data_IF_729143004035
#
_entry.id   IF_729143004035
#
_cell.length_a   1.000
_cell.length_b   1.000
_cell.length_c   1.000
_cell.angle_alpha   90.00
_cell.angle_beta   90.00
_cell.angle_gamma   90.00
#
_symmetry.space_group_name_H-M   'P 1'
#
loop_
_entity.id
_entity.type
_entity.pdbx_description
1 polymer ?
#
# COMPACT_ATOMS: atom_id res chain seq x y z
N UNK A 1 -16.22 26.88 -8.83
CA UNK A 1 -15.83 25.99 -7.90
C UNK A 1 -14.43 25.34 -8.93
N UNK A 2 -13.03 25.36 -8.79
CA UNK A 2 -12.18 24.84 -9.52
C UNK A 2 -11.51 23.39 -8.95
N UNK A 3 -12.36 22.27 -9.50
CA UNK A 3 -12.28 21.21 -8.78
C UNK A 3 -10.96 20.60 -9.53
N UNK A 4 -9.81 21.14 -8.93
CA UNK A 4 -8.84 21.23 -9.98
C UNK A 4 -8.16 19.40 -9.34
N UNK A 5 -7.96 18.35 -10.22
CA UNK A 5 -7.39 17.07 -9.70
C UNK A 5 -5.75 17.04 -9.36
N UNK A 6 -5.48 16.80 -8.20
CA UNK A 6 -4.32 17.31 -7.84
C UNK A 6 -3.08 16.02 -8.39
N UNK A 7 -2.43 16.40 -8.69
CA UNK A 7 -1.50 15.70 -9.37
C UNK A 7 -0.82 14.34 -8.79
N UNK A 8 -0.98 14.22 -6.89
CA UNK A 8 -1.48 12.80 -6.69
C UNK A 8 -2.49 11.98 -6.63
N UNK A 9 -3.36 12.77 -6.73
CA UNK A 9 -5.13 12.12 -7.45
C UNK A 9 -4.99 11.61 -9.06
N UNK A 10 -3.86 12.21 -9.65
CA UNK A 10 -3.58 12.00 -10.79
C UNK A 10 -3.34 10.43 -11.12
N UNK A 11 -1.83 10.76 -10.86
CA UNK A 11 -0.85 9.15 -10.03
C UNK A 11 -1.87 7.84 -9.39
N UNK A 12 -2.40 8.29 -8.55
CA UNK A 12 -3.67 7.14 -7.92
C UNK A 12 -4.42 6.75 -9.18
N UNK A 13 -5.10 7.83 -9.87
CA UNK A 13 -6.23 6.99 -10.99
C UNK A 13 -5.40 6.05 -11.81
N UNK A 14 -3.77 6.65 -12.49
CA UNK A 14 -3.66 5.52 -13.83
C UNK A 14 -2.82 4.56 -12.75
N UNK A 15 -2.55 4.85 -11.23
CA UNK A 15 -1.81 3.37 -11.23
C UNK A 15 -2.47 2.14 -10.09
N UNK A 16 -4.09 2.84 -9.76
CA UNK A 16 -4.87 1.59 -8.84
C UNK A 16 -5.40 0.59 -9.72
N UNK A 17 -5.79 0.55 -11.37
CA UNK A 17 -5.90 -0.47 -12.26
C UNK A 17 -5.20 -1.65 -12.09
N UNK A 18 -3.72 -1.23 -12.34
CA UNK A 18 -2.31 -1.85 -12.18
C UNK A 18 -1.80 -2.46 -10.95
N UNK A 19 -2.10 -1.90 -9.93
CA UNK A 19 -2.17 -2.52 -8.59
C UNK A 19 -3.51 -3.25 -7.90
N UNK A 20 -4.47 -2.92 -8.26
CA UNK A 20 -5.80 -4.07 -8.42
C UNK A 20 -5.60 -5.37 -8.74
N UNK A 21 -5.13 -5.01 -9.98
CA UNK A 21 -5.30 -6.54 -10.77
C UNK A 21 -4.19 -7.51 -9.92
N UNK A 22 -3.01 -6.94 -9.19
CA UNK A 22 -2.23 -7.55 -8.60
C UNK A 22 -2.44 -7.71 -7.02
N UNK A 23 -3.31 -7.57 -6.48
CA UNK A 23 -3.64 -7.63 -4.96
C UNK A 23 -4.08 -8.23 -4.63
N UNK A 24 -3.75 -9.61 -3.74
CA UNK A 24 -4.45 -10.62 -3.07
C UNK A 24 -6.11 -10.62 -3.22
N UNK A 25 -7.03 -11.18 -3.28
CA UNK A 25 -8.56 -11.37 -3.00
C UNK A 25 -8.68 -11.80 -1.69
N UNK A 26 -8.00 -11.54 -0.77
CA UNK A 26 -7.88 -11.77 0.74
C UNK A 26 -7.37 -10.21 1.11
N UNK A 27 -6.75 -9.28 0.39
CA UNK A 27 -6.71 -7.53 0.54
C UNK A 27 -7.75 -6.58 1.05
N UNK A 28 -8.36 -6.23 2.07
CA UNK A 28 -9.55 -5.51 1.99
C UNK A 28 -8.80 -4.25 2.10
N UNK A 29 -8.02 -3.65 3.09
CA UNK A 29 -7.62 -2.62 3.25
C UNK A 29 -7.56 -1.28 2.00
N UNK A 30 -7.90 -0.44 2.24
CA UNK A 30 -7.70 1.02 1.16
C UNK A 30 -8.16 0.45 -0.28
N UNK A 31 -9.12 -0.58 -0.58
CA UNK A 31 -9.38 -1.15 -1.87
C UNK A 31 -10.46 -0.11 -2.37
N UNK A 32 -10.79 0.03 -3.73
CA UNK A 32 -12.36 -0.12 -3.96
C UNK A 32 -12.96 -1.42 -3.70
N UNK A 33 -13.96 -1.07 -3.67
CA UNK A 33 -15.14 -2.36 -3.81
C UNK A 33 -14.63 -3.20 -2.61
N UNK A 34 -14.14 -3.09 -1.63
CA UNK A 34 -13.70 -3.44 -0.45
C UNK A 34 -13.80 -3.06 0.78
N UNK A 35 -14.28 -3.92 1.47
CA UNK A 35 -15.03 -2.94 3.02
C UNK A 35 -14.54 -3.86 4.15
N UNK A 36 -14.89 -3.62 5.37
CA UNK A 36 -14.52 -4.17 6.60
C UNK A 36 -15.53 -5.06 6.97
N UNK A 37 -16.41 -4.93 6.54
CA UNK A 37 -17.72 -5.68 6.54
C UNK A 37 -17.56 -7.35 5.32
N UNK A 38 -16.56 -6.82 4.54
CA UNK A 38 -16.46 -8.05 3.56
C UNK A 38 -15.34 -8.75 4.59
N UNK A 39 -14.47 -8.37 4.78
CA UNK A 39 -13.06 -8.58 5.73
C UNK A 39 -13.81 -9.70 7.03
N UNK A 40 -14.34 -9.25 7.56
CA UNK A 40 -15.12 -10.16 8.84
C UNK A 40 -15.70 -11.16 8.48
N UNK A 41 -16.67 -10.77 7.20
CA UNK A 41 -17.21 -12.07 6.17
C UNK A 41 -16.08 -13.12 5.82
N UNK A 42 -15.33 -12.60 5.25
CA UNK A 42 -14.31 -13.75 4.89
C UNK A 42 -13.49 -14.42 6.03
N UNK A 43 -13.12 -13.56 7.46
CA UNK A 43 -12.69 -14.23 8.39
C UNK A 43 -13.66 -15.50 8.93
N UNK A 44 -14.90 -15.33 9.04
CA UNK A 44 -16.08 -15.95 9.82
C UNK A 44 -15.41 -16.80 8.67
N UNK A 45 -15.97 -17.04 7.42
CA UNK A 45 -15.77 -18.28 6.60
C UNK A 45 -14.15 -18.84 6.97
N UNK A 46 -13.32 -18.89 7.15
CA UNK A 46 -12.08 -18.94 7.02
C UNK A 46 -12.50 -20.22 8.47
N UNK A 47 -12.73 -19.42 9.78
CA UNK A 47 -12.91 -19.76 10.99
C UNK A 47 -14.18 -21.40 11.00
N UNK A 48 -15.25 -21.23 10.12
CA UNK A 48 -16.29 -22.04 10.10
C UNK A 48 -16.20 -23.31 9.25
N UNK A 49 -15.28 -22.54 7.91
CA UNK A 49 -15.70 -24.34 6.88
C UNK A 49 -13.70 -24.45 6.49
N UNK A 50 -12.88 -23.85 6.85
CA UNK A 50 -11.66 -24.25 6.71
C UNK A 50 -10.99 -25.11 7.95
N UNK A 51 -11.72 -25.84 9.30
CA UNK A 51 -11.13 -26.28 9.88
C UNK A 51 -9.67 -25.43 11.06
N UNK A 52 -9.80 -24.52 10.48
CA UNK A 52 -8.94 -23.17 11.06
C UNK A 52 -8.59 -23.18 12.02
N UNK A 53 -8.38 -23.47 13.49
CA UNK A 53 -8.43 -23.41 15.15
C UNK A 53 -7.44 -22.73 15.35
N UNK A 54 -6.46 -21.92 14.82
CA UNK A 54 -5.68 -20.77 15.42
C UNK A 54 -6.03 -19.04 14.41
N UNK A 55 -5.78 -18.56 15.51
CA UNK A 55 -5.26 -16.49 14.79
C UNK A 55 -4.44 -16.53 15.20
N UNK A 56 -3.54 -16.02 13.89
CA UNK A 56 -3.01 -15.26 14.80
C UNK A 56 -2.57 -13.87 13.62
N UNK A 57 -2.40 -12.58 15.03
CA UNK A 57 -2.53 -11.04 14.46
C UNK A 57 -1.04 -11.06 14.27
N UNK A 58 -0.94 -10.37 12.98
CA UNK A 58 0.17 -9.34 13.04
C UNK A 58 0.22 -7.91 12.79
N UNK A 59 0.73 -6.75 13.31
CA UNK A 59 0.90 -5.44 13.21
C UNK A 59 2.41 -5.25 12.67
N UNK A 60 2.46 -4.26 11.44
CA UNK A 60 3.97 -3.86 11.70
C UNK A 60 4.23 -2.58 12.45
N UNK A 61 5.11 -2.11 13.24
CA UNK A 61 5.43 -0.75 14.24
C UNK A 61 5.59 -0.09 13.35
N UNK A 62 5.55 1.27 13.22
CA UNK A 62 6.22 2.20 11.65
C UNK A 62 6.04 1.82 10.70
N UNK A 63 4.83 1.15 10.03
CA UNK A 63 5.12 0.73 8.48
C UNK A 63 5.37 1.53 7.60
N UNK A 64 4.65 2.50 7.61
CA UNK A 64 4.93 3.94 6.74
C UNK A 64 6.08 4.57 6.77
N UNK A 65 6.51 4.73 7.53
CA UNK A 65 7.68 5.32 8.46
C UNK A 65 9.39 4.81 7.59
N UNK A 66 8.91 3.31 7.62
CA UNK A 66 10.22 2.77 7.03
C UNK A 66 10.40 2.03 6.06
N UNK A 67 8.89 2.95 4.65
CA UNK A 67 9.30 1.95 3.54
C UNK A 67 10.23 2.20 2.85
N UNK A 68 11.36 1.35 2.38
CA UNK A 68 12.87 1.40 1.39
C UNK A 68 11.99 2.28 0.13
N UNK A 69 12.87 3.31 -0.07
CA UNK A 69 12.19 4.41 -1.43
C UNK A 69 12.39 3.41 -2.73
N UNK A 70 14.22 2.78 -2.87
CA UNK A 70 14.34 1.85 -4.06
C UNK A 70 13.63 0.57 -4.08
N UNK A 71 13.39 -0.27 -3.08
CA UNK A 71 12.74 -1.45 -2.73
C UNK A 71 11.35 -1.18 -3.29
N UNK A 72 10.33 0.00 -2.91
CA UNK A 72 9.37 0.24 -3.83
C UNK A 72 8.83 0.55 -4.74
N UNK A 73 10.47 1.29 -5.38
CA UNK A 73 10.64 1.91 -7.46
C UNK A 73 10.71 0.45 -7.92
N UNK A 74 11.56 -0.39 -7.74
CA UNK A 74 11.68 -1.55 -7.80
C UNK A 74 10.03 -3.09 -8.25
N UNK A 75 9.72 -2.51 -6.90
CA UNK A 75 8.24 -3.50 -6.50
C UNK A 75 7.30 -2.60 -7.95
N UNK A 76 7.42 -1.25 -8.19
CA UNK A 76 6.22 -1.03 -9.07
C UNK A 76 7.08 -1.00 -10.58
N UNK A 77 7.93 -1.27 -10.60
CA UNK A 77 8.64 -1.91 -12.19
C UNK A 77 8.25 -2.77 -12.20
N UNK A 78 8.38 -3.87 -11.21
CA UNK A 78 7.75 -5.05 -11.62
C UNK A 78 6.31 -5.20 -11.33
N UNK A 79 5.75 -4.25 -11.51
CA UNK A 79 4.44 -4.87 -11.95
C UNK A 79 4.18 -4.23 -13.00
N UNK A 80 4.94 -4.09 -13.92
CA UNK A 80 4.82 -3.77 -15.50
C UNK A 80 4.27 -2.17 -15.37
N UNK A 81 4.83 -1.25 -14.63
CA UNK A 81 4.99 0.24 -14.55
C UNK A 81 6.10 0.69 -14.73
N UNK A 82 6.58 0.64 -16.56
CA UNK A 82 7.59 1.06 -17.10
C UNK A 82 7.78 2.84 -17.29
N UNK A 83 6.95 3.59 -17.27
CA UNK A 83 7.01 4.89 -17.42
C UNK A 83 7.98 5.20 -16.57
N UNK A 84 9.08 6.06 -17.10
CA UNK A 84 10.09 6.51 -16.21
C UNK A 84 9.55 8.23 -16.00
N UNK A 85 8.84 8.51 -16.58
CA UNK A 85 8.28 10.04 -16.24
C UNK A 85 7.31 9.55 -14.84
N UNK A 86 6.10 9.17 -14.88
CA UNK A 86 5.60 8.63 -13.70
C UNK A 86 6.54 8.28 -12.76
N UNK A 87 7.50 7.22 -12.88
CA UNK A 87 8.49 6.50 -11.71
C UNK A 87 9.06 8.09 -11.15
N UNK A 88 9.82 8.71 -12.22
CA UNK A 88 10.54 9.96 -11.43
C UNK A 88 9.37 11.17 -10.46
N UNK A 89 7.71 11.48 -10.67
CA UNK A 89 7.03 11.95 -10.18
C UNK A 89 6.71 11.44 -9.24
N UNK A 90 7.10 9.70 -8.97
CA UNK A 90 6.49 9.54 -7.78
C UNK A 90 7.66 9.22 -7.05
N UNK A 91 9.28 9.15 -7.31
CA UNK A 91 10.16 9.28 -6.23
C UNK A 91 10.41 10.87 -6.27
N UNK A 92 9.68 11.79 -6.67
CA UNK A 92 9.75 13.24 -6.24
C UNK A 92 8.58 13.40 -4.93
N UNK A 93 7.09 13.02 -5.11
CA UNK A 93 6.57 12.53 -3.88
C UNK A 93 7.26 12.21 -2.73
N UNK A 94 7.95 11.01 -2.87
CA UNK A 94 8.27 10.29 -1.61
C UNK A 94 9.39 10.74 -0.91
N UNK A 95 10.76 11.30 -1.64
CA UNK A 95 11.19 12.88 -1.25
C UNK A 95 10.93 13.96 -1.33
N UNK A 96 9.28 14.18 -1.35
CA UNK A 96 9.17 15.70 -0.92
C UNK A 96 8.93 15.74 0.49
N UNK A 97 9.59 17.52 0.85
CA UNK A 97 10.08 17.27 1.78
C UNK A 97 8.51 17.81 3.01
N UNK A 98 9.19 16.98 4.13
CA UNK A 98 7.79 17.33 5.13
C UNK A 98 8.77 18.53 6.29
N UNK A 99 7.70 19.28 6.55
CA UNK A 99 7.37 20.52 8.01
C UNK A 99 7.53 19.86 8.99
N UNK A 100 8.00 19.32 10.02
CA UNK A 100 7.76 19.23 11.16
C UNK A 100 7.24 20.46 12.18
N UNK A 101 6.76 20.07 13.32
CA UNK A 101 5.94 21.10 14.27
C UNK A 101 6.70 22.28 14.61
N UNK A 102 8.38 21.80 14.67
CA UNK A 102 9.24 22.88 15.29
C UNK A 102 9.43 23.80 13.42
N UNK A 103 8.79 23.93 13.01
CA UNK A 103 9.07 24.57 11.74
C UNK A 103 10.43 24.29 10.67
N UNK A 104 11.23 23.13 11.20
CA UNK A 104 12.21 22.47 10.16
C UNK A 104 11.51 22.00 9.36
N UNK A 105 12.52 21.91 8.19
CA UNK A 105 12.08 21.35 7.03
C UNK A 105 13.29 20.13 6.80
N UNK A 106 12.52 18.93 6.93
CA UNK A 106 13.58 17.32 6.47
C UNK A 106 12.79 16.65 5.32
N UNK A 107 13.76 16.12 4.55
CA UNK A 107 13.47 15.54 3.09
C UNK A 107 13.81 14.03 3.67
N UNK A 108 12.83 13.09 3.54
CA UNK A 108 12.79 12.10 3.90
C UNK A 108 13.72 10.65 3.43
N UNK A 109 14.59 9.90 3.80
CA UNK A 109 14.91 8.90 2.85
C UNK A 109 14.47 7.82 2.93
N UNK A 110 13.28 7.38 3.74
CA UNK A 110 12.64 6.33 3.40
C UNK A 110 11.40 6.91 4.27
N UNK A 111 10.21 6.03 4.24
CA UNK A 111 9.15 6.51 4.53
C UNK A 111 8.11 6.62 3.18
N UNK A 112 6.91 6.62 3.87
CA UNK A 112 5.66 7.58 2.32
C UNK A 112 5.04 8.61 3.60
N UNK A 113 4.58 9.64 2.79
CA UNK A 113 4.04 11.17 3.48
C UNK A 113 2.70 10.10 4.13
N UNK A 114 2.69 10.52 5.46
CA UNK A 114 1.41 10.23 5.86
C UNK A 114 -0.16 10.68 5.49
N UNK A 115 -0.79 10.08 5.49
CA UNK A 115 -1.74 10.69 4.79
C UNK A 115 -2.06 11.28 3.28
N UNK A 116 -0.99 10.84 2.88
CA UNK A 116 -0.52 11.10 1.25
C UNK A 116 -1.54 9.67 0.67
N UNK A 117 -2.28 10.33 -0.30
CA UNK A 117 -3.58 9.60 -0.98
C UNK A 117 -2.69 8.16 -1.51
N UNK A 118 -1.81 8.12 -2.28
CA UNK A 118 -0.83 7.45 -2.65
C UNK A 118 -0.08 6.04 -1.98
N UNK A 119 -0.11 6.35 -0.65
CA UNK A 119 0.33 5.85 0.08
C UNK A 119 -0.05 3.99 0.28
N UNK A 120 -1.51 4.18 0.87
CA UNK A 120 -2.20 2.74 1.31
C UNK A 120 -1.95 2.08 -0.29
N UNK A 121 -1.83 2.33 -1.44
CA UNK A 121 -1.89 2.10 -2.86
C UNK A 121 -0.10 1.15 -3.00
N UNK A 122 0.73 2.09 -2.44
CA UNK A 122 2.16 1.48 -2.51
C UNK A 122 2.22 0.87 -1.39
N UNK A 123 1.69 0.95 -0.44
CA UNK A 123 1.82 0.21 0.82
C UNK A 123 1.33 -1.21 1.15
N UNK A 124 0.40 -1.04 0.65
CA UNK A 124 -0.86 -2.68 0.28
C UNK A 124 0.16 -3.83 -0.43
N UNK A 125 0.90 -3.11 -1.57
CA UNK A 125 1.54 -4.61 -1.90
C UNK A 125 2.82 -5.25 -1.30
N UNK A 126 3.46 -4.56 -0.49
CA UNK A 126 4.08 -4.40 0.44
C UNK A 126 4.09 -5.83 1.57
N UNK A 127 2.84 -5.07 1.92
CA UNK A 127 2.01 -6.61 3.25
C UNK A 127 1.32 -7.59 2.63
N UNK A 128 1.07 -7.20 1.04
CA UNK A 128 0.70 -8.39 0.43
C UNK A 128 1.94 -9.90 0.42
N UNK A 129 3.05 -9.32 0.31
CA UNK A 129 4.32 -10.24 0.33
C UNK A 129 4.71 -10.70 1.51
N UNK A 130 4.06 -10.37 2.98
CA UNK A 130 4.62 -10.86 3.86
C UNK A 130 2.94 -11.95 4.09
N UNK A 131 1.38 -11.71 3.94
CA UNK A 131 0.01 -12.18 4.05
C UNK A 131 0.16 -13.36 3.60
N UNK A 132 1.12 -13.75 2.19
CA UNK A 132 1.49 -15.02 1.34
C UNK A 132 2.54 -16.01 2.31
N UNK A 133 2.98 -15.62 3.53
CA UNK A 133 4.06 -16.45 4.05
C UNK A 133 3.54 -17.61 4.97
N UNK A 134 2.27 -16.86 5.42
CA UNK A 134 1.27 -17.07 6.88
C UNK A 134 0.51 -18.29 6.03
N UNK A 135 0.02 -18.17 4.85
CA UNK A 135 -0.45 -19.12 4.51
C UNK A 135 0.05 -20.05 3.47
N UNK A 136 1.07 -20.55 3.87
CA UNK A 136 1.86 -21.75 2.97
C UNK A 136 2.48 -23.02 3.67
N UNK A 137 2.57 -22.50 5.01
CA UNK A 137 2.82 -23.61 6.12
C UNK A 137 1.25 -23.99 6.42
N UNK A 138 0.88 -24.90 6.14
CA UNK A 138 0.01 -25.71 6.31
C UNK A 138 -0.19 -27.05 5.71
N UNK A 139 0.54 -28.02 6.19
CA UNK A 139 0.69 -29.53 5.94
C UNK A 139 0.14 -29.99 7.24
#
# INVERSE_FOLDING_TARGET
MKTGLTKKQCIKQVMEPVCEAKFSNNSYGFRPNHSVENAIARSYQLLQHANLHYVIEFDIKGFFDNVNHAKLIRQIWAMGIHDKKLIFLIKRILKAPIRLEDGTTVTPDKGTPQGGIISPLLAGRKNQMRALWVCSESH
#
